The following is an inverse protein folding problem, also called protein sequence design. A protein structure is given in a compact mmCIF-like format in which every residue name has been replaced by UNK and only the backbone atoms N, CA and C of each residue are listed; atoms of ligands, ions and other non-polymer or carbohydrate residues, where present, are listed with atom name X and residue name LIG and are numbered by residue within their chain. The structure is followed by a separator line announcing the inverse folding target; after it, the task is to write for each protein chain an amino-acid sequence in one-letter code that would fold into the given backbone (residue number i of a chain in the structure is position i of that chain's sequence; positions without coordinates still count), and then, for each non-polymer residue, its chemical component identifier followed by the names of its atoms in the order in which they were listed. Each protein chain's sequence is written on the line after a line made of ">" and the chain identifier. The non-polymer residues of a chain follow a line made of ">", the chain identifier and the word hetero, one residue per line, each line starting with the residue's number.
data_IF_304278784546
#
_entry.id   IF_304278784546
#
_cell.length_a   1.000
_cell.length_b   1.000
_cell.length_c   1.000
_cell.angle_alpha   90.00
_cell.angle_beta   90.00
_cell.angle_gamma   90.00
#
_symmetry.space_group_name_H-M   'P 1'
#
loop_
_entity.id
_entity.type
_entity.pdbx_description
1 polymer ?
#
# COMPACT_ATOMS: atom_id res chain seq x y z
N UNK A 1 0.17 -3.88 13.96
CA UNK A 1 -0.85 -3.95 11.92
C UNK A 1 -2.36 -3.33 12.60
N UNK A 2 -2.63 -3.64 13.60
CA UNK A 2 -3.89 -3.01 13.83
C UNK A 2 -4.41 -1.85 13.65
N UNK A 3 -3.78 -0.63 13.98
CA UNK A 3 -3.84 0.57 13.57
C UNK A 3 -3.39 1.00 12.11
N UNK A 4 -2.81 0.10 11.57
CA UNK A 4 -2.37 0.25 10.30
C UNK A 4 -3.84 0.11 9.25
N UNK A 5 -4.31 -1.05 9.47
CA UNK A 5 -5.46 -1.66 8.88
C UNK A 5 -6.44 -0.67 9.28
N UNK A 6 -6.93 -0.12 10.31
CA UNK A 6 -7.71 0.93 10.40
C UNK A 6 -7.68 2.07 9.83
N UNK A 7 -6.23 2.66 9.20
CA UNK A 7 -6.40 3.47 8.06
C UNK A 7 -6.09 2.94 6.76
N UNK A 8 -5.79 2.15 6.63
CA UNK A 8 -6.11 1.14 5.29
C UNK A 8 -7.69 0.95 4.83
N UNK A 9 -8.54 1.00 5.80
CA UNK A 9 -10.09 0.76 5.82
C UNK A 9 -10.65 2.07 5.76
N UNK A 10 -10.24 3.50 6.11
CA UNK A 10 -10.08 5.00 5.35
C UNK A 10 -10.04 5.27 3.95
N UNK A 11 -9.37 4.54 3.57
CA UNK A 11 -8.77 4.93 1.73
C UNK A 11 -9.63 3.94 1.18
N UNK A 12 -9.90 2.46 1.33
CA UNK A 12 -10.67 1.71 0.28
C UNK A 12 -11.68 1.36 1.13
N UNK A 13 -12.92 1.56 1.06
CA UNK A 13 -14.19 1.21 1.66
C UNK A 13 -15.28 0.79 1.15
N UNK A 14 -15.80 1.18 -0.42
CA UNK A 14 -16.47 0.09 -1.16
C UNK A 14 -15.44 -0.74 -2.38
N UNK A 15 -16.45 -1.38 -3.07
CA UNK A 15 -15.90 -2.45 -4.26
C UNK A 15 -15.10 -1.63 -5.34
N UNK A 16 -15.37 0.12 -5.43
CA UNK A 16 -15.03 0.52 -6.80
C UNK A 16 -13.77 1.60 -5.87
N UNK A 17 -13.67 1.33 -4.73
CA UNK A 17 -12.70 2.27 -4.16
C UNK A 17 -11.53 2.40 -4.66
N UNK A 18 -10.41 2.95 -5.31
CA UNK A 18 -9.17 2.96 -5.51
C UNK A 18 -8.11 3.69 -5.25
N UNK A 19 -7.00 3.18 -4.59
CA UNK A 19 -6.01 3.85 -3.63
C UNK A 19 -5.08 3.34 -3.21
N UNK A 20 -3.87 3.72 -2.95
CA UNK A 20 -2.74 3.46 -3.15
C UNK A 20 -2.12 3.48 -1.35
N UNK A 21 -1.66 2.34 -0.71
CA UNK A 21 -1.32 2.57 0.99
C UNK A 21 0.13 2.72 0.84
N UNK A 22 0.75 3.77 1.50
CA UNK A 22 2.29 4.05 1.80
C UNK A 22 3.00 3.24 3.45
N UNK A 23 3.32 2.22 3.20
CA UNK A 23 4.16 2.08 4.66
C UNK A 23 5.34 2.62 4.59
N UNK A 24 5.12 3.66 5.90
CA UNK A 24 6.25 4.58 5.75
C UNK A 24 7.26 4.55 7.03
N UNK A 25 8.42 3.71 7.41
CA UNK A 25 9.52 3.62 8.27
C UNK A 25 10.18 1.84 7.61
N UNK A 26 11.17 1.71 8.32
CA UNK A 26 12.31 0.69 7.17
C UNK A 26 11.39 -0.40 8.32
N UNK A 27 10.93 -0.95 9.34
CA UNK A 27 10.55 -1.65 9.98
C UNK A 27 9.83 -2.52 9.38
N UNK A 28 8.76 -2.09 8.36
CA UNK A 28 8.02 -2.59 7.14
C UNK A 28 8.78 -3.81 6.18
N UNK A 29 10.04 -3.36 6.05
CA UNK A 29 10.82 -4.16 5.35
C UNK A 29 11.10 -5.28 5.96
N UNK A 30 11.28 -5.40 7.61
CA UNK A 30 11.23 -6.53 8.25
C UNK A 30 10.63 -7.62 8.02
N UNK A 31 11.66 -8.98 7.86
CA UNK A 31 10.54 -10.87 7.42
C UNK A 31 9.25 -10.33 8.66
N UNK A 32 9.50 -10.09 9.93
CA UNK A 32 8.76 -10.43 11.19
C UNK A 32 7.64 -9.87 11.14
N UNK A 33 7.51 -8.47 10.27
CA UNK A 33 6.83 -7.46 10.43
C UNK A 33 5.88 -7.92 9.41
N UNK A 34 6.51 -8.39 7.88
CA UNK A 34 5.73 -8.84 7.07
C UNK A 34 4.50 -9.97 7.13
N UNK A 35 5.28 -10.86 7.82
CA UNK A 35 4.48 -12.07 8.39
C UNK A 35 3.21 -11.47 9.48
N UNK A 36 3.38 -10.06 10.03
CA UNK A 36 1.49 -9.92 10.69
C UNK A 36 0.92 -8.88 9.20
N UNK A 37 1.26 -8.87 7.83
CA UNK A 37 0.72 -8.14 7.33
C UNK A 37 -0.95 -9.14 6.22
N UNK A 38 -1.76 -8.51 6.04
CA UNK A 38 -3.08 -9.59 5.50
C UNK A 38 -2.20 -10.67 3.87
N UNK A 39 -2.80 -11.32 4.01
CA UNK A 39 -2.50 -12.10 2.85
C UNK A 39 -2.62 -11.34 1.40
N UNK A 40 -4.10 -10.63 1.52
CA UNK A 40 -3.98 -9.83 0.21
C UNK A 40 -3.54 -8.97 -0.24
N UNK A 41 -1.93 -8.62 0.78
CA UNK A 41 -1.07 -7.44 0.46
C UNK A 41 0.14 -8.54 0.03
N UNK A 42 -0.12 -9.51 -0.22
CA UNK A 42 1.19 -10.38 -0.93
C UNK A 42 1.99 -10.02 -1.80
N UNK A 43 1.07 -9.49 -2.85
CA UNK A 43 2.14 -8.51 -3.87
C UNK A 43 2.55 -6.91 -3.84
N UNK A 44 2.79 -6.74 -2.44
CA UNK A 44 2.93 -5.47 -2.18
C UNK A 44 4.52 -5.15 -2.37
N UNK A 45 5.33 -4.03 -3.31
CA UNK A 45 6.01 -3.20 -3.61
C UNK A 45 6.74 -2.67 -2.33
N UNK A 46 8.45 -2.80 -2.56
CA UNK A 46 9.26 -2.05 -1.74
C UNK A 46 9.53 -0.66 -2.29
N UNK A 47 9.25 0.20 -1.97
CA UNK A 47 9.65 1.41 -2.73
C UNK A 47 10.86 2.42 -1.64
N UNK A 48 11.19 3.26 -2.82
CA UNK A 48 11.63 4.73 -1.76
C UNK A 48 12.20 5.89 -2.34
N UNK A 49 12.47 7.02 -1.82
CA UNK A 49 12.33 8.27 -2.46
C UNK A 49 12.40 8.43 -3.78
N UNK A 50 13.52 7.64 -4.22
CA UNK A 50 14.00 7.59 -5.68
C UNK A 50 12.92 7.30 -7.19
N UNK A 51 11.95 6.11 -6.27
CA UNK A 51 11.13 4.94 -7.12
C UNK A 51 9.89 5.45 -7.30
N UNK A 52 9.14 5.47 -5.73
CA UNK A 52 8.01 5.83 -4.91
C UNK A 52 7.33 6.75 -6.17
N UNK A 53 7.34 7.68 -6.69
CA UNK A 53 7.01 8.73 -7.39
C UNK A 53 6.36 8.00 -8.95
N UNK A 54 7.19 6.74 -9.38
CA UNK A 54 6.83 6.21 -10.64
C UNK A 54 5.86 5.12 -10.50
N UNK A 55 6.29 4.58 -8.86
CA UNK A 55 5.11 3.28 -8.55
C UNK A 55 3.78 3.46 -8.69
N UNK A 56 3.40 4.85 -7.79
CA UNK A 56 2.21 5.70 -7.97
C UNK A 56 1.63 5.94 -9.54
N UNK A 57 2.74 6.77 -9.81
CA UNK A 57 1.77 7.22 -11.60
C UNK A 57 1.83 6.42 -12.33
N UNK A 58 2.68 5.28 -12.64
CA UNK A 58 2.00 3.78 -13.19
C UNK A 58 1.11 3.34 -12.24
N UNK A 59 0.23 3.27 -11.09
CA UNK A 59 -0.76 3.12 -10.60
C UNK A 59 -1.95 3.60 -10.86
N UNK A 60 -1.73 5.19 -10.86
CA UNK A 60 -2.83 5.80 -10.93
C UNK A 60 -2.92 6.07 -12.62
N UNK A 61 -2.11 5.97 -13.89
CA UNK A 61 -2.53 5.77 -15.02
C UNK A 61 -3.19 4.71 -15.33
N UNK A 62 -2.74 3.21 -14.64
CA UNK A 62 -4.27 2.36 -14.91
C UNK A 62 -5.74 2.62 -14.15
N UNK A 63 -5.50 3.49 -13.71
CA UNK A 63 -7.39 3.82 -12.93
C UNK A 63 -7.08 5.41 -12.98
N UNK A 64 -7.54 5.44 -14.58
CA UNK A 64 -7.42 7.45 -14.77
C UNK A 64 -9.05 7.68 -14.89
N UNK A 65 -9.97 7.20 -14.20
CA UNK A 65 -11.39 7.48 -13.93
C UNK A 65 -11.38 7.67 -12.72
N UNK A 66 -10.60 7.34 -11.52
CA UNK A 66 -10.87 7.81 -9.95
C UNK A 66 -10.32 8.98 -10.14
#
# INVERSE_FOLDING_TARGET
>A
MNKVLQAAGRVIRTQEDVGTILLLDDRFGDWEYQRLFPVEWGDFQRCNLNNVEDFLKKFWNRHPDQ
#
